data_IF_689029895935
#
_entry.id   IF_689029895935
#
_cell.length_a   1.000
_cell.length_b   1.000
_cell.length_c   1.000
_cell.angle_alpha   90.00
_cell.angle_beta   90.00
_cell.angle_gamma   90.00
#
_symmetry.space_group_name_H-M   'P 1'
#
loop_
_entity.id
_entity.type
_entity.pdbx_description
1 polymer ?
#
# COMPACT_ATOMS: atom_id res chain seq x y z
N UNK A 1 -4.90 -17.50 -25.57
CA UNK A 1 -5.29 -16.53 -24.47
C UNK A 1 -4.63 -17.32 -23.29
N UNK A 2 -3.61 -15.98 -23.30
CA UNK A 2 -3.06 -16.01 -21.82
C UNK A 2 -3.52 -15.66 -20.95
N UNK A 3 -3.79 -16.88 -19.78
CA UNK A 3 -4.62 -16.56 -18.42
C UNK A 3 -3.91 -15.60 -17.44
N UNK A 4 -4.10 -14.26 -17.06
CA UNK A 4 -3.40 -13.77 -16.60
C UNK A 4 -3.39 -13.69 -15.35
N UNK A 5 -2.54 -14.25 -14.52
CA UNK A 5 -2.32 -14.91 -13.54
C UNK A 5 -2.23 -13.90 -12.57
N UNK A 6 -3.38 -13.20 -11.75
CA UNK A 6 -3.71 -12.45 -10.75
C UNK A 6 -3.17 -12.78 -9.96
N UNK A 7 -1.76 -12.44 -9.25
CA UNK A 7 -0.78 -12.40 -7.74
C UNK A 7 -1.75 -12.04 -7.17
N UNK A 8 -2.45 -13.02 -6.56
CA UNK A 8 -3.80 -12.45 -5.51
C UNK A 8 -2.87 -11.30 -4.61
N UNK A 9 -3.39 -10.03 -4.19
CA UNK A 9 -2.30 -9.37 -3.44
C UNK A 9 -2.65 -9.68 -1.97
N UNK A 10 -1.48 -9.88 -1.07
CA UNK A 10 -1.64 -10.36 0.01
C UNK A 10 -2.46 -9.85 0.83
N UNK A 11 -3.59 -10.30 1.37
CA UNK A 11 -4.53 -9.64 2.13
C UNK A 11 -4.36 -10.31 3.35
N UNK A 12 -3.33 -9.88 4.07
CA UNK A 12 -2.76 -10.34 5.40
C UNK A 12 -2.74 -9.17 6.14
N UNK A 13 -3.45 -9.51 7.90
CA UNK A 13 -3.58 -7.50 8.69
C UNK A 13 -2.92 -6.29 8.54
N UNK A 14 -1.41 -6.51 8.02
CA UNK A 14 -0.38 -5.27 8.09
C UNK A 14 -1.21 -5.07 6.38
N UNK A 15 -1.27 -5.92 4.99
CA UNK A 15 -1.80 -4.70 4.23
C UNK A 15 -2.91 -4.50 4.10
N UNK A 16 -4.11 -5.27 5.18
CA UNK A 16 -5.34 -4.05 5.77
C UNK A 16 -4.71 -2.81 6.61
N UNK A 17 -3.90 -3.10 7.16
CA UNK A 17 -3.89 -1.60 8.31
C UNK A 17 -3.33 -1.06 6.95
N UNK A 18 -1.78 -1.52 6.31
CA UNK A 18 -1.77 -0.35 5.11
C UNK A 18 -2.46 0.49 4.18
N UNK A 19 -3.67 -0.55 3.48
CA UNK A 19 -4.99 0.26 2.90
C UNK A 19 -5.90 1.04 3.55
N UNK A 20 -6.37 0.85 4.87
CA UNK A 20 -6.61 1.88 5.73
C UNK A 20 -5.78 2.87 6.21
N UNK A 21 -4.91 3.05 6.63
CA UNK A 21 -3.77 4.16 6.84
C UNK A 21 -3.81 5.06 5.60
N UNK A 22 -3.71 4.43 4.01
CA UNK A 22 -3.66 5.27 3.17
C UNK A 22 -4.81 6.01 2.78
N UNK A 23 -6.54 5.26 3.03
CA UNK A 23 -7.55 5.89 3.01
C UNK A 23 -7.75 7.19 3.98
N UNK A 24 -7.14 7.05 5.40
CA UNK A 24 -7.32 7.71 6.07
C UNK A 24 -6.75 9.08 5.89
N UNK A 25 -5.90 8.91 5.53
CA UNK A 25 -4.26 9.89 4.63
C UNK A 25 -4.95 10.86 3.90
N UNK A 26 -6.20 10.28 2.95
CA UNK A 26 -6.26 11.10 1.35
C UNK A 26 -5.37 9.89 0.43
N UNK A 27 -5.12 8.94 0.48
CA UNK A 27 -3.87 8.72 -0.16
C UNK A 27 -2.56 9.15 -0.19
N UNK A 28 -2.49 9.76 0.43
CA UNK A 28 -0.71 10.82 0.66
C UNK A 28 -0.14 10.04 1.15
N UNK A 29 1.05 8.96 0.24
CA UNK A 29 1.66 8.10 0.60
C UNK A 29 2.89 9.15 1.92
N UNK A 30 3.28 10.07 1.98
CA UNK A 30 4.09 10.23 2.82
C UNK A 30 3.66 10.49 4.10
N UNK A 31 2.17 10.63 4.29
CA UNK A 31 1.13 10.94 5.89
C UNK A 31 1.30 9.78 6.12
N UNK A 32 0.52 8.43 5.52
CA UNK A 32 0.31 7.52 5.44
C UNK A 32 1.52 6.72 6.52
N UNK A 33 2.58 6.68 5.40
CA UNK A 33 4.36 6.20 6.05
C UNK A 33 4.59 6.91 7.30
N UNK A 34 4.75 8.08 7.67
CA UNK A 34 4.68 8.79 9.21
C UNK A 34 3.69 8.00 10.19
N UNK A 35 2.83 7.65 9.49
CA UNK A 35 1.55 7.40 10.95
C UNK A 35 2.21 5.87 11.18
N UNK A 36 2.40 4.52 9.74
CA UNK A 36 2.47 3.58 10.10
C UNK A 36 4.16 3.78 10.56
N UNK A 37 5.26 4.38 10.07
CA UNK A 37 6.12 4.35 10.89
C UNK A 37 6.18 4.03 12.45
N UNK A 38 5.46 4.94 12.70
CA UNK A 38 4.89 5.38 14.27
C UNK A 38 4.54 4.47 14.73
N UNK A 39 3.47 3.74 13.90
CA UNK A 39 3.01 2.49 14.85
C UNK A 39 4.02 1.38 14.74
N UNK A 40 4.51 0.99 14.09
CA UNK A 40 4.92 -0.45 13.42
C UNK A 40 6.32 0.09 14.46
N UNK A 41 6.99 0.99 14.74
CA UNK A 41 8.31 1.69 15.43
C UNK A 41 9.22 1.30 14.20
N UNK A 42 9.34 1.52 13.05
CA UNK A 42 10.20 1.28 11.44
C UNK A 42 9.89 3.04 10.76
N UNK A 43 11.19 2.93 10.27
CA UNK A 43 11.81 4.21 9.76
C UNK A 43 10.76 4.37 8.68
N UNK A 44 10.32 5.44 8.55
CA UNK A 44 8.91 6.12 7.93
C UNK A 44 9.61 6.34 6.29
N UNK A 45 11.57 6.22 6.31
CA UNK A 45 11.43 6.24 4.79
C UNK A 45 11.33 5.07 4.22
N UNK A 46 11.43 3.71 4.96
CA UNK A 46 11.62 2.39 4.78
C UNK A 46 9.81 2.03 4.28
N UNK A 47 9.39 2.33 5.02
CA UNK A 47 7.55 2.26 5.12
C UNK A 47 6.99 3.06 3.97
N UNK A 48 7.30 4.01 3.56
CA UNK A 48 7.06 4.80 2.17
C UNK A 48 7.19 4.34 0.87
N UNK A 49 8.64 3.60 0.88
CA UNK A 49 9.14 2.66 -0.20
C UNK A 49 8.16 1.66 -0.02
N UNK A 50 7.69 0.80 0.80
CA UNK A 50 7.06 -0.47 0.75
C UNK A 50 6.00 -0.81 0.48
N UNK A 51 5.11 0.83 0.97
CA UNK A 51 3.67 1.57 0.33
C UNK A 51 3.60 2.11 -0.92
N UNK A 52 4.80 2.38 -1.33
CA UNK A 52 5.03 2.97 -2.71
C UNK A 52 4.65 1.88 -4.16
N UNK A 53 5.75 0.81 -3.65
CA UNK A 53 5.78 -0.52 -4.63
C UNK A 53 4.41 -1.34 -4.07
N UNK A 54 3.86 -1.28 -3.14
CA UNK A 54 2.53 -1.81 -3.33
C UNK A 54 1.30 -1.36 -3.81
N UNK A 55 1.50 0.12 -3.57
CA UNK A 55 0.52 0.78 -4.73
C UNK A 55 0.46 0.80 -6.49
N UNK A 56 2.16 0.27 -6.51
CA UNK A 56 2.27 0.16 -7.78
C UNK A 56 1.63 -0.93 -8.67
N UNK A 57 1.69 -2.18 -7.38
CA UNK A 57 1.14 -3.52 -7.89
C UNK A 57 -0.59 -3.24 -7.75
N UNK A 58 -1.00 -2.45 -6.84
CA UNK A 58 -2.61 -2.15 -7.35
C UNK A 58 -3.10 -1.10 -8.45
N UNK A 59 -1.94 -0.88 -8.87
CA UNK A 59 -2.25 0.20 -10.12
C UNK A 59 -2.27 -0.54 -10.98
N UNK A 60 -1.09 -1.51 -11.39
CA UNK A 60 -1.43 -2.80 -12.27
C UNK A 60 -2.18 -3.51 -12.47
N UNK A 61 -2.92 -4.01 -11.53
CA UNK A 61 -3.84 -4.83 -11.01
C UNK A 61 -4.95 -3.91 -11.22
N UNK A 62 -5.67 -3.04 -11.40
CA UNK A 62 -6.40 -2.10 -11.84
C UNK A 62 -7.45 -1.71 -10.07
N UNK A 63 -7.08 -2.08 -9.19
CA UNK A 63 -7.45 -2.20 -7.85
C UNK A 63 -7.71 -0.86 -7.32
N UNK A 64 -6.75 0.11 -7.63
CA UNK A 64 -6.99 1.45 -7.57
C UNK A 64 -7.47 2.42 -9.17
N UNK A 65 -7.24 3.77 -8.75
CA UNK A 65 -6.72 4.76 -9.81
C UNK A 65 -6.07 5.48 -9.63
N UNK A 66 -5.09 6.15 -10.11
CA UNK A 66 -4.75 7.43 -10.41
C UNK A 66 -5.24 8.67 -9.58
N UNK A 67 -5.14 9.00 -8.24
CA UNK A 67 -5.98 9.96 -7.58
C UNK A 67 -5.31 11.77 -7.53
#
# INVERSE_FOLDING_TARGET
MARRRTKGVACGPMVAVMWITLQRNDWRLEAAAQELGRLWSMDALRVRVLLGRWLEDLLEEGLVVEV
#
